data_IF_005857540195
#
_entry.id   IF_005857540195
#
_cell.length_a   1.000
_cell.length_b   1.000
_cell.length_c   1.000
_cell.angle_alpha   90.00
_cell.angle_beta   90.00
_cell.angle_gamma   90.00
#
_symmetry.space_group_name_H-M   'P 1'
#
loop_
_entity.id
_entity.type
_entity.pdbx_description
1 polymer ?
#
# COMPACT_ATOMS: atom_id res chain seq x y z
N UNK A 1 -12.92 -4.57 -2.89
CA UNK A 1 -12.46 -3.23 -2.42
C UNK A 1 -12.40 -3.04 -0.86
N UNK A 2 -11.31 -2.58 -0.11
CA UNK A 2 -11.15 -2.22 1.70
C UNK A 2 -11.27 -0.80 1.13
N UNK A 3 -11.55 0.10 2.22
CA UNK A 3 -11.36 1.40 2.17
C UNK A 3 -10.06 1.18 3.61
N UNK A 4 -9.24 2.14 3.04
CA UNK A 4 -8.33 2.69 4.25
C UNK A 4 -8.09 4.33 4.16
N UNK A 5 -8.12 4.89 5.37
CA UNK A 5 -7.94 6.27 5.85
C UNK A 5 -6.66 6.77 6.44
N UNK A 6 -5.78 7.54 5.74
CA UNK A 6 -4.93 8.09 6.26
C UNK A 6 -5.07 9.31 6.81
N UNK A 7 -5.11 9.91 8.04
CA UNK A 7 -4.79 11.34 8.18
C UNK A 7 -3.62 11.90 7.98
N UNK A 8 -3.35 12.50 7.23
CA UNK A 8 -1.86 13.31 6.70
C UNK A 8 -1.76 14.27 7.59
N UNK A 9 -1.03 14.49 8.95
CA UNK A 9 -0.61 15.56 9.71
C UNK A 9 0.02 16.17 9.32
N UNK A 10 0.23 17.42 8.92
CA UNK A 10 1.01 18.18 9.41
C UNK A 10 1.18 18.42 10.29
N UNK A 11 2.91 17.82 10.92
CA UNK A 11 2.89 17.70 12.14
C UNK A 11 3.62 16.67 13.20
N UNK A 12 4.34 16.35 13.18
CA UNK A 12 4.91 14.76 14.06
C UNK A 12 3.67 14.48 15.15
N UNK A 13 3.18 13.02 15.13
CA UNK A 13 2.37 12.02 15.43
C UNK A 13 1.41 11.35 14.50
N UNK A 14 1.85 10.48 13.51
CA UNK A 14 0.89 9.68 13.14
C UNK A 14 -0.06 8.71 14.45
N UNK A 15 -1.08 8.42 14.32
CA UNK A 15 -1.72 7.09 15.40
C UNK A 15 -2.58 6.89 14.34
N UNK A 16 -2.22 5.10 14.40
CA UNK A 16 -2.68 4.31 13.70
C UNK A 16 -4.06 3.86 14.31
N UNK A 17 -5.37 4.41 14.07
CA UNK A 17 -6.69 3.37 14.31
C UNK A 17 -6.90 2.15 13.77
N UNK A 18 -6.62 1.33 14.63
CA UNK A 18 -7.23 -0.34 14.56
C UNK A 18 -8.38 -0.28 15.42
N UNK A 19 -9.35 0.18 14.66
CA UNK A 19 -10.94 -0.19 15.11
C UNK A 19 -11.68 0.08 14.57
N UNK A 20 -12.27 -0.42 13.68
CA UNK A 20 -13.60 -0.56 12.51
C UNK A 20 -13.45 -1.96 12.36
N UNK A 21 -15.08 -2.82 12.35
CA UNK A 21 -15.59 -3.66 10.96
C UNK A 21 -15.60 -2.82 9.98
N UNK A 22 -14.93 -3.37 8.78
CA UNK A 22 -14.90 -3.01 7.48
C UNK A 22 -16.20 -2.69 6.92
N UNK A 23 -16.93 -1.30 7.14
CA UNK A 23 -17.95 -0.95 6.65
C UNK A 23 -17.96 -0.35 5.30
N UNK A 24 -18.51 -1.77 4.84
CA UNK A 24 -18.52 -1.66 3.30
C UNK A 24 -19.08 -0.51 2.92
N UNK A 25 -18.61 0.54 2.74
CA UNK A 25 -19.27 1.88 1.82
C UNK A 25 -19.76 1.77 0.21
N UNK A 26 -21.29 1.68 0.01
CA UNK A 26 -21.32 0.96 -1.46
C UNK A 26 -21.26 2.29 -2.35
N UNK A 27 -20.99 3.29 -1.76
CA UNK A 27 -20.39 4.38 -3.10
C UNK A 27 -18.83 4.91 -2.54
N UNK A 28 -17.86 4.35 -3.58
CA UNK A 28 -17.07 4.92 -3.78
C UNK A 28 -16.35 6.09 -3.60
N UNK A 29 -16.77 6.92 -4.51
CA UNK A 29 -16.89 8.17 -4.57
C UNK A 29 -17.55 9.23 -3.22
N UNK A 30 -18.78 9.00 -2.79
CA UNK A 30 -18.79 9.41 -1.79
C UNK A 30 -17.89 9.22 -0.52
N UNK A 31 -17.41 8.15 -0.21
CA UNK A 31 -16.44 7.68 0.67
C UNK A 31 -15.40 8.50 0.32
N UNK A 32 -14.83 8.32 -0.49
CA UNK A 32 -12.97 9.43 -0.62
C UNK A 32 -13.64 11.13 -0.17
N UNK A 33 -14.40 11.56 -0.59
CA UNK A 33 -15.13 12.53 -0.18
C UNK A 33 -15.28 13.00 0.98
N UNK A 34 -16.09 12.28 1.54
CA UNK A 34 -16.26 12.28 3.23
C UNK A 34 -14.76 12.37 4.09
N UNK A 35 -14.43 11.59 3.56
CA UNK A 35 -12.76 11.45 4.07
C UNK A 35 -11.86 12.98 4.03
N UNK A 36 -11.70 13.43 2.66
CA UNK A 36 -11.70 14.70 1.71
C UNK A 36 -12.11 15.79 2.97
N UNK A 37 -13.30 15.50 3.76
CA UNK A 37 -14.03 16.73 3.94
C UNK A 37 -13.15 16.60 5.47
N UNK A 38 -13.51 15.94 6.35
CA UNK A 38 -12.35 15.50 7.68
C UNK A 38 -11.16 16.35 7.56
N UNK A 39 -10.18 16.70 6.56
CA UNK A 39 -9.11 17.24 6.36
C UNK A 39 -7.81 16.18 6.43
N UNK A 40 -8.65 14.87 5.85
CA UNK A 40 -7.92 13.44 5.83
C UNK A 40 -7.41 13.38 4.57
N UNK A 41 -6.52 12.83 4.25
CA UNK A 41 -6.25 11.98 2.79
C UNK A 41 -6.80 11.28 2.61
N UNK A 42 -7.23 10.65 1.02
CA UNK A 42 -8.09 9.68 1.08
C UNK A 42 -7.87 8.47 0.02
N UNK A 43 -7.47 7.12 0.68
CA UNK A 43 -7.06 5.82 -0.28
C UNK A 43 -8.10 5.24 -0.57
N UNK A 44 -7.62 4.50 -1.40
CA UNK A 44 -8.32 3.07 -1.51
C UNK A 44 -7.63 1.58 -1.78
N UNK A 45 -8.18 0.32 -1.03
CA UNK A 45 -7.17 -0.81 -1.19
C UNK A 45 -8.09 -1.79 -1.90
N UNK A 46 -7.04 -2.49 -3.02
CA UNK A 46 -7.37 -3.26 -4.25
C UNK A 46 -6.69 -4.26 -3.14
N UNK A 47 -8.02 -5.74 -3.87
CA UNK A 47 -7.57 -7.02 -3.66
C UNK A 47 -6.80 -7.64 -4.71
N UNK A 48 -5.97 -8.96 -4.20
CA UNK A 48 -5.17 -9.43 -5.89
C UNK A 48 -6.51 -9.66 -6.79
N UNK A 49 -7.64 -9.92 -6.72
CA UNK A 49 -8.38 -10.31 -7.85
C UNK A 49 -8.91 -9.01 -8.38
N UNK A 50 -9.09 -7.70 -7.86
CA UNK A 50 -9.97 -6.10 -8.09
C UNK A 50 -8.47 -5.73 -9.30
N UNK A 51 -8.99 -5.57 -10.74
CA UNK A 51 -8.29 -4.95 -12.05
C UNK A 51 -8.40 -3.39 -11.44
N UNK A 52 -6.55 -3.20 -11.60
CA UNK A 52 -6.12 -1.77 -11.37
C UNK A 52 -7.08 -0.68 -12.11
N UNK A 53 -7.76 -1.35 -13.28
CA UNK A 53 -8.43 -0.26 -14.13
C UNK A 53 -9.74 0.32 -13.19
N UNK A 54 -10.27 -0.32 -12.34
CA UNK A 54 -11.34 -0.31 -11.71
C UNK A 54 -11.20 1.21 -11.34
N UNK A 55 -10.14 1.67 -10.91
CA UNK A 55 -9.69 2.83 -10.26
C UNK A 55 -9.75 4.29 -11.43
N UNK A 56 -9.96 3.59 -12.96
CA UNK A 56 -9.83 5.00 -13.39
C UNK A 56 -9.95 6.44 -13.20
N UNK A 57 -11.85 6.16 -12.70
CA UNK A 57 -12.98 6.94 -12.99
C UNK A 57 -12.99 8.07 -11.55
N UNK A 58 -12.02 7.39 -10.39
CA UNK A 58 -11.81 8.09 -9.03
C UNK A 58 -10.40 8.10 -8.76
N UNK A 59 -9.71 8.13 -9.74
CA UNK A 59 -7.72 8.21 -9.25
C UNK A 59 -7.66 10.35 -9.27
N UNK A 60 -8.46 11.12 -9.94
CA UNK A 60 -7.96 12.33 -9.42
C UNK A 60 -8.68 12.78 -8.15
N UNK A 61 -9.39 12.08 -7.48
CA UNK A 61 -9.88 11.48 -5.89
C UNK A 61 -9.10 11.02 -4.77
N UNK A 62 -7.97 10.48 -5.52
CA UNK A 62 -7.42 9.51 -4.83
C UNK A 62 -5.47 10.06 -4.25
N UNK A 63 -5.20 9.87 -2.90
CA UNK A 63 -4.10 10.26 -2.11
C UNK A 63 -3.21 9.44 -2.53
N UNK A 64 -3.83 7.68 -2.18
CA UNK A 64 -3.01 6.69 -2.04
C UNK A 64 -3.49 5.65 -2.52
N UNK A 65 -2.98 4.48 -2.86
CA UNK A 65 -3.72 3.19 -3.32
C UNK A 65 -2.84 2.25 -2.68
N UNK A 66 -3.20 0.99 -1.83
CA UNK A 66 -3.05 0.22 -1.34
C UNK A 66 -3.49 -1.17 -2.07
N UNK A 67 -2.51 -1.86 -2.47
CA UNK A 67 -2.28 -2.89 -3.23
C UNK A 67 -1.74 -4.10 -2.79
N UNK A 68 -3.03 -5.39 -1.90
CA UNK A 68 -2.79 -6.32 -1.43
C UNK A 68 -2.30 -7.29 -2.29
N UNK A 69 -1.06 -7.94 -1.96
CA UNK A 69 -0.44 -8.81 -2.46
C UNK A 69 -0.28 -10.25 -1.31
N UNK A 70 -1.26 -10.40 -0.77
CA UNK A 70 -1.73 -11.41 -0.27
C UNK A 70 -3.03 -11.24 -0.02
N UNK A 71 -3.60 -12.66 -0.08
CA UNK A 71 -5.50 -12.28 0.13
C UNK A 71 -5.44 -11.39 1.94
N UNK A 72 -6.52 -10.92 1.99
CA UNK A 72 -6.67 -10.02 2.96
C UNK A 72 -7.27 -10.99 4.03
N UNK A 73 -6.79 -10.53 5.60
CA UNK A 73 -7.10 -11.33 6.55
C UNK A 73 -6.14 -11.72 7.64
N UNK A 74 -4.92 -12.02 7.36
CA UNK A 74 -4.12 -12.57 8.02
C UNK A 74 -2.78 -11.84 7.83
N UNK A 75 -1.65 -11.70 8.68
CA UNK A 75 -0.48 -11.55 8.30
C UNK A 75 0.51 -12.94 8.09
N UNK A 76 1.76 -12.80 8.12
CA UNK A 76 2.78 -13.92 7.47
C UNK A 76 2.47 -14.73 5.98
N UNK A 77 1.51 -14.40 5.34
CA UNK A 77 1.37 -14.84 3.95
C UNK A 77 2.28 -14.55 2.71
N UNK A 78 2.74 -15.26 2.23
CA UNK A 78 3.84 -15.45 1.24
C UNK A 78 3.59 -14.32 0.00
N UNK A 79 4.19 -13.16 0.08
CA UNK A 79 3.91 -12.85 -1.45
C UNK A 79 3.47 -13.50 -2.85
N UNK A 80 2.63 -12.32 -3.86
CA UNK A 80 2.06 -12.78 -4.95
C UNK A 80 2.29 -12.15 -5.64
N UNK A 81 3.80 -12.62 -6.56
CA UNK A 81 4.34 -11.92 -7.73
C UNK A 81 3.59 -11.50 -8.90
N UNK A 82 2.06 -12.58 -9.00
CA UNK A 82 1.42 -12.09 -10.06
C UNK A 82 -0.01 -10.56 -9.88
N UNK A 83 0.99 -9.81 -9.03
CA UNK A 83 0.09 -8.69 -8.19
C UNK A 83 1.05 -7.37 -8.97
N UNK A 84 2.30 -8.22 -9.19
CA UNK A 84 3.44 -7.15 -9.91
C UNK A 84 2.93 -6.09 -11.26
N UNK A 85 2.18 -6.84 -12.10
CA UNK A 85 1.57 -6.21 -13.35
C UNK A 85 0.67 -5.29 -12.83
N UNK A 86 0.11 -5.16 -11.99
CA UNK A 86 -1.12 -4.47 -11.33
C UNK A 86 -0.23 -3.19 -10.74
N UNK A 87 0.88 -3.27 -10.15
CA UNK A 87 1.43 -2.17 -9.49
C UNK A 87 2.39 -1.51 -10.59
N UNK A 88 2.65 -1.75 -11.86
CA UNK A 88 2.92 -1.21 -12.85
C UNK A 88 2.07 -0.57 -13.68
N UNK A 89 1.08 -1.35 -13.81
CA UNK A 89 -0.37 -0.48 -14.51
C UNK A 89 -0.82 0.56 -13.82
N UNK A 90 -0.84 0.47 -12.26
CA UNK A 90 -1.44 1.69 -11.51
C UNK A 90 -0.46 2.60 -11.60
N UNK A 91 0.78 2.66 -11.46
CA UNK A 91 2.23 3.41 -11.78
C UNK A 91 2.34 4.12 -13.22
N UNK A 92 1.62 3.50 -14.06
CA UNK A 92 1.57 3.72 -15.33
C UNK A 92 -0.19 5.13 -15.93
N UNK A 93 -1.04 4.99 -15.19
CA UNK A 93 -2.43 5.19 -15.17
C UNK A 93 -2.01 6.73 -13.93
N UNK A 94 -1.36 6.25 -13.13
CA UNK A 94 -1.11 7.77 -11.77
C UNK A 94 0.08 9.04 -12.73
N UNK A 95 0.60 8.49 -13.76
CA UNK A 95 1.63 9.05 -14.39
C UNK A 95 1.42 10.09 -15.46
N UNK A 96 0.24 8.94 -15.91
CA UNK A 96 -0.28 9.31 -17.68
C UNK A 96 -1.56 10.54 -16.84
N UNK A 97 -1.71 10.57 -15.76
CA UNK A 97 -2.97 11.07 -15.05
C UNK A 97 -2.14 12.66 -14.38
N UNK A 98 -0.86 13.09 -14.34
CA UNK A 98 0.02 13.52 -13.88
C UNK A 98 -0.24 13.97 -12.44
N UNK A 99 -0.56 12.32 -11.50
CA UNK A 99 -1.23 12.44 -10.29
C UNK A 99 -0.10 12.12 -9.41
N UNK A 100 0.46 12.72 -8.29
CA UNK A 100 1.91 12.23 -7.43
C UNK A 100 0.81 11.39 -6.75
N UNK A 101 0.27 10.09 -6.57
CA UNK A 101 -0.77 9.48 -5.60
C UNK A 101 0.12 8.25 -5.72
N UNK A 102 0.42 8.02 -3.73
CA UNK A 102 1.38 6.91 -3.20
C UNK A 102 0.53 5.45 -3.73
N UNK A 103 1.61 4.90 -4.44
CA UNK A 103 1.43 3.51 -4.50
C UNK A 103 2.08 2.55 -3.30
N UNK A 104 0.98 1.98 -2.38
CA UNK A 104 1.08 1.38 -1.22
C UNK A 104 1.48 -0.22 -1.26
N UNK A 105 2.49 -1.03 -0.99
CA UNK A 105 2.24 -2.39 -1.30
C UNK A 105 2.10 -3.26 0.33
N UNK A 106 1.11 -3.99 0.06
CA UNK A 106 0.64 -4.60 1.99
C UNK A 106 0.69 -5.76 1.40
N UNK A 107 1.25 -6.71 2.02
CA UNK A 107 1.66 -8.76 1.89
C UNK A 107 2.70 -8.98 1.50
N UNK A 108 3.39 -9.99 2.45
CA UNK A 108 4.63 -10.32 2.18
C UNK A 108 5.70 -9.80 1.82
N UNK A 109 6.02 -8.57 2.06
CA UNK A 109 7.33 -7.24 1.98
C UNK A 109 7.99 -7.95 3.24
N UNK A 110 9.38 -8.37 2.46
CA UNK A 110 10.89 -8.75 3.19
C UNK A 110 11.73 -8.67 2.16
N UNK A 111 13.22 -9.09 2.80
CA UNK A 111 14.30 -8.28 1.89
C UNK A 111 14.86 -9.09 0.49
N UNK A 112 13.58 -9.78 0.12
CA UNK A 112 13.69 -10.33 -1.37
C UNK A 112 12.61 -9.94 -2.15
N UNK A 113 11.54 -9.65 -1.63
CA UNK A 113 10.05 -9.08 -2.27
C UNK A 113 10.07 -7.71 -2.67
N UNK A 114 11.13 -6.70 -1.19
CA UNK A 114 10.50 -5.27 -1.60
C UNK A 114 11.27 -4.66 -2.93
N UNK A 115 12.43 -5.25 -2.99
CA UNK A 115 12.72 -4.58 -4.47
C UNK A 115 11.71 -4.63 -6.06
N UNK A 116 11.35 -5.95 -6.03
CA UNK A 116 10.50 -6.37 -7.16
C UNK A 116 9.51 -5.34 -6.97
N UNK A 117 8.65 -5.14 -5.67
CA UNK A 117 7.36 -4.01 -5.09
C UNK A 117 7.78 -2.67 -6.01
N UNK A 118 8.89 -2.50 -5.21
CA UNK A 118 9.67 -0.82 -5.65
C UNK A 118 9.47 -0.55 -7.28
N UNK A 119 10.17 -1.65 -8.21
CA UNK A 119 10.73 -1.95 -9.39
C UNK A 119 9.18 -1.54 -10.15
N UNK A 120 8.12 -2.30 -9.66
CA UNK A 120 7.34 -2.20 -10.22
C UNK A 120 6.18 -0.82 -10.27
N UNK A 121 6.86 0.33 -9.48
CA UNK A 121 6.19 1.54 -8.82
C UNK A 121 5.56 1.81 -7.44
N UNK A 122 5.76 0.63 -6.66
CA UNK A 122 5.19 1.14 -5.55
C UNK A 122 6.65 1.99 -4.77
N UNK A 123 6.31 2.77 -4.02
CA UNK A 123 6.87 3.81 -3.28
C UNK A 123 6.70 3.82 -1.53
N UNK A 124 5.21 3.29 -1.54
CA UNK A 124 5.04 2.76 0.59
C UNK A 124 5.13 1.46 0.23
N UNK A 125 5.63 0.83 1.28
CA UNK A 125 5.98 -0.97 1.59
C UNK A 125 5.52 -1.05 3.17
N UNK A 126 4.12 -1.55 3.21
CA UNK A 126 3.95 -1.94 4.37
C UNK A 126 4.57 -3.17 4.70
N UNK A 127 5.56 -3.48 5.85
CA UNK A 127 6.34 -4.54 6.57
C UNK A 127 5.81 -4.92 7.83
N UNK A 128 5.10 -5.90 8.21
CA UNK A 128 5.10 -6.71 9.61
C UNK A 128 5.87 -7.65 9.89
N UNK A 129 6.04 -8.61 9.72
CA UNK A 129 6.39 -9.90 10.54
C UNK A 129 7.83 -9.72 9.89
N UNK A 130 8.45 -9.39 8.52
CA UNK A 130 10.05 -8.89 8.22
C UNK A 130 10.36 -7.74 9.39
N UNK A 131 9.72 -6.94 9.79
CA UNK A 131 10.37 -5.87 11.43
C UNK A 131 9.95 -6.42 12.28
N UNK A 132 8.69 -6.98 12.80
CA UNK A 132 8.42 -7.07 14.05
C UNK A 132 8.17 -8.78 14.36
N UNK A 133 9.36 -9.65 15.21
CA UNK A 133 9.58 -10.73 15.40
C UNK A 133 10.26 -10.64 16.69
N UNK A 134 9.74 -12.40 17.24
CA UNK A 134 10.14 -12.69 18.75
C UNK A 134 11.85 -13.34 17.88
N UNK A 135 12.53 -13.15 16.87
CA UNK A 135 13.64 -13.60 16.94
C UNK A 135 14.46 -12.79 16.62
N UNK A 136 14.24 -11.47 16.52
CA UNK A 136 15.53 -10.13 16.18
C UNK A 136 14.65 -9.00 16.57
N UNK A 137 15.44 -8.49 17.05
CA UNK A 137 15.00 -6.78 17.19
C UNK A 137 14.45 -6.00 16.04
N UNK A 138 13.70 -5.15 16.66
CA UNK A 138 12.71 -4.14 14.82
C UNK A 138 14.15 -3.62 14.31
N UNK A 139 15.10 -2.79 14.92
CA UNK A 139 16.22 -2.41 13.98
C UNK A 139 17.07 -3.13 13.54
N UNK A 140 17.40 -4.35 14.14
CA UNK A 140 18.02 -5.93 12.71
C UNK A 140 16.78 -6.31 11.83
N UNK A 141 15.72 -5.91 11.76
CA UNK A 141 14.51 -6.50 10.88
C UNK A 141 14.72 -5.39 9.43
N UNK A 142 14.66 -3.70 10.12
CA UNK A 142 14.71 -2.95 9.67
C UNK A 142 16.06 -3.06 8.72
N UNK A 143 17.28 -3.32 9.39
CA UNK A 143 18.64 -3.10 8.92
C UNK A 143 18.71 -4.56 7.49
N UNK A 144 18.34 -5.67 7.88
CA UNK A 144 17.75 -6.68 6.69
C UNK A 144 17.00 -6.50 5.93
N UNK A 145 15.83 -5.69 5.88
CA UNK A 145 15.33 -5.16 4.79
C UNK A 145 15.96 -4.23 3.75
N UNK A 146 16.77 -3.20 4.16
CA UNK A 146 17.50 -2.16 3.66
C UNK A 146 18.70 -2.88 3.00
N UNK A 147 19.04 -4.00 3.57
CA UNK A 147 20.18 -4.83 2.65
C UNK A 147 19.86 -5.12 1.93
N UNK A 148 18.95 -6.02 2.20
CA UNK A 148 18.05 -6.30 0.83
C UNK A 148 17.80 -5.66 -0.95
N UNK A 149 17.63 -4.53 -0.30
CA UNK A 149 17.37 -3.44 -1.37
C UNK A 149 18.67 -3.07 -1.85
N UNK A 150 19.59 -3.05 -1.26
CA UNK A 150 21.09 -2.63 -1.56
C UNK A 150 21.64 -3.41 -2.50
N UNK A 151 21.25 -4.83 -2.09
CA UNK A 151 21.95 -5.94 -2.85
C UNK A 151 20.93 -5.76 -4.37
N UNK A 152 19.78 -5.67 -4.28
CA UNK A 152 19.32 -5.67 -5.66
C UNK A 152 19.60 -4.62 -6.62
N UNK A 153 19.93 -3.69 -5.85
CA UNK A 153 20.28 -2.31 -6.92
C UNK A 153 21.95 -2.44 -7.45
N UNK A 154 22.57 -3.44 -6.66
CA UNK A 154 23.72 -3.82 -7.59
C UNK A 154 24.15 -4.55 -8.88
N UNK A 155 22.81 -5.51 -8.95
CA UNK A 155 22.70 -6.87 -10.29
C UNK A 155 22.17 -5.68 -11.50
#
# INVERSE_FOLDING_TARGET
>A
IYFFFFKRKTGNRSQFGSGGRGIVYPNLHRTLQAIRSLGCAAGVAINPHTPAVALSEILHMVDLILVMTVNPGFGGQAFLPETLPKIRQLRAMCDAAGRDTDIVVDGGINEETAASAIEAGANVLVAGTAVFSERFSVADGLARLRAGLEKQKSR
#
